data_IF_969316733405
#
_entry.id   IF_969316733405
#
_cell.length_a   1.000
_cell.length_b   1.000
_cell.length_c   1.000
_cell.angle_alpha   90.00
_cell.angle_beta   90.00
_cell.angle_gamma   90.00
#
_symmetry.space_group_name_H-M   'P 1'
#
loop_
_entity.id
_entity.type
_entity.pdbx_description
1 polymer ?
#
# COMPACT_ATOMS: atom_id res chain seq x y z
N UNK A 1 20.56 -10.37 12.53
CA UNK A 1 19.98 -8.62 11.94
C UNK A 1 18.83 -8.27 12.87
N UNK A 2 19.08 -6.90 13.26
CA UNK A 2 18.38 -6.45 14.11
C UNK A 2 17.37 -5.80 14.05
N UNK A 3 16.02 -5.70 14.31
CA UNK A 3 14.56 -5.06 14.05
C UNK A 3 15.52 -3.69 14.26
N UNK A 4 16.00 -3.07 14.47
CA UNK A 4 16.28 -1.68 14.40
C UNK A 4 16.56 -0.62 13.55
N UNK A 5 17.14 -1.53 12.48
CA UNK A 5 17.80 -1.14 11.54
C UNK A 5 16.86 -0.70 9.97
N UNK A 6 15.51 -1.68 10.00
CA UNK A 6 14.38 -1.66 8.92
C UNK A 6 13.57 -0.47 9.38
N UNK A 7 13.32 -0.14 10.63
CA UNK A 7 12.88 1.08 10.86
C UNK A 7 13.89 2.56 10.07
N UNK A 8 14.52 2.32 9.84
CA UNK A 8 15.51 3.45 9.48
C UNK A 8 15.53 3.23 7.70
N UNK A 9 15.79 2.17 7.77
CA UNK A 9 15.96 1.54 5.85
C UNK A 9 13.88 2.20 5.21
N UNK A 10 12.98 1.72 6.02
CA UNK A 10 11.60 2.22 5.79
C UNK A 10 10.67 3.48 6.24
N UNK A 11 11.40 4.54 6.22
CA UNK A 11 10.99 5.57 7.26
C UNK A 11 10.43 5.99 6.02
N UNK A 12 9.09 7.04 6.91
CA UNK A 12 8.32 8.06 6.29
C UNK A 12 8.44 8.08 4.54
N UNK A 13 9.64 8.66 4.40
CA UNK A 13 9.48 9.42 3.11
C UNK A 13 10.03 8.45 1.83
N UNK A 14 10.50 7.11 2.74
CA UNK A 14 11.22 5.86 1.63
C UNK A 14 9.64 5.59 1.07
N UNK A 15 8.46 5.40 1.74
CA UNK A 15 7.63 4.69 1.79
C UNK A 15 6.95 5.79 0.90
N UNK A 16 6.82 7.08 0.85
CA UNK A 16 6.45 8.04 -0.10
C UNK A 16 7.26 7.88 -1.50
N UNK A 17 8.83 7.74 -1.38
CA UNK A 17 9.49 7.45 -2.79
C UNK A 17 8.64 6.41 -3.47
N UNK A 18 8.46 5.31 -2.55
CA UNK A 18 8.53 3.35 -3.24
C UNK A 18 6.44 3.66 -4.09
N UNK A 19 6.10 4.24 -3.36
CA UNK A 19 4.41 4.53 -3.47
C UNK A 19 4.12 5.73 -3.32
N UNK A 20 4.21 6.85 -4.01
CA UNK A 20 3.80 8.42 -4.18
C UNK A 20 2.66 8.21 -4.28
N UNK A 21 1.68 9.25 -3.72
CA UNK A 21 0.77 10.15 -4.19
C UNK A 21 0.13 9.92 -5.30
N UNK A 22 0.82 9.78 -6.26
CA UNK A 22 0.62 10.51 -7.56
C UNK A 22 0.00 8.64 -8.18
N UNK A 23 0.58 7.46 -8.10
CA UNK A 23 0.32 5.88 -7.62
C UNK A 23 -1.57 5.85 -7.94
N UNK A 24 -1.93 6.52 -6.93
CA UNK A 24 -3.33 6.97 -6.56
C UNK A 24 -4.35 7.71 -7.73
N UNK A 25 -3.31 8.47 -8.05
CA UNK A 25 -3.79 9.40 -9.73
C UNK A 25 -4.25 8.58 -10.16
N UNK A 26 -2.50 7.56 -10.98
CA UNK A 26 -2.57 6.70 -12.17
C UNK A 26 -3.50 5.26 -12.30
N UNK A 27 -3.63 4.94 -11.03
CA UNK A 27 -4.83 4.03 -10.92
C UNK A 27 -5.82 3.99 -11.10
N UNK A 28 -6.73 5.76 -10.42
CA UNK A 28 -8.12 5.83 -11.22
C UNK A 28 -7.79 6.56 -12.39
N UNK A 29 -6.98 7.10 -12.75
CA UNK A 29 -6.73 7.46 -14.27
C UNK A 29 -7.05 6.52 -15.19
N UNK A 30 -6.35 5.17 -15.23
CA UNK A 30 -7.23 3.84 -15.80
C UNK A 30 -7.94 3.13 -15.23
N UNK A 31 -8.33 3.33 -14.20
CA UNK A 31 -9.54 2.38 -13.91
C UNK A 31 -11.29 3.78 -13.95
N UNK A 32 -11.17 4.60 -14.28
CA UNK A 32 -12.19 6.11 -14.42
C UNK A 32 -11.78 6.52 -15.83
N UNK A 33 -10.27 6.79 -15.97
CA UNK A 33 -10.05 7.58 -17.29
C UNK A 33 -10.05 9.16 -16.92
N UNK A 34 -9.76 9.13 -15.28
CA UNK A 34 -10.04 10.69 -14.78
C UNK A 34 -9.15 10.39 -13.55
N UNK A 35 -8.38 10.96 -12.84
CA UNK A 35 -7.64 10.85 -11.78
C UNK A 35 -8.30 11.82 -10.19
N UNK A 36 -9.16 12.49 -10.78
CA UNK A 36 -10.15 13.13 -9.83
C UNK A 36 -11.56 12.63 -9.67
N UNK A 37 -11.65 11.68 -10.31
CA UNK A 37 -13.06 10.48 -9.73
C UNK A 37 -12.00 9.92 -8.64
N UNK A 38 -10.73 9.79 -8.15
CA UNK A 38 -9.95 9.05 -7.19
C UNK A 38 -11.08 9.90 -5.82
N UNK A 39 -11.27 8.56 -5.10
CA UNK A 39 -11.79 9.02 -4.29
C UNK A 39 -11.01 8.66 -2.46
N UNK A 40 -9.94 8.44 -2.88
CA UNK A 40 -8.99 8.89 -1.60
C UNK A 40 -7.49 8.43 -2.19
N UNK A 41 -6.09 9.11 -1.75
CA UNK A 41 -5.26 8.41 -1.79
C UNK A 41 -4.58 7.19 -1.25
N UNK A 42 -3.94 6.65 -2.06
CA UNK A 42 -2.79 5.33 -1.32
C UNK A 42 -1.44 5.60 -0.94
N UNK A 43 -1.20 5.34 0.70
CA UNK A 43 0.10 5.51 1.15
C UNK A 43 0.39 4.51 1.61
N UNK A 44 1.69 4.12 1.48
CA UNK A 44 2.30 2.86 1.99
C UNK A 44 3.15 3.82 3.08
N UNK A 45 2.91 2.61 4.59
CA UNK A 45 3.68 2.98 5.70
C UNK A 45 3.98 1.77 5.88
N UNK A 46 5.34 1.93 6.67
CA UNK A 46 6.24 0.78 7.46
C UNK A 46 5.35 0.35 8.70
N UNK A 47 4.84 -0.34 9.04
CA UNK A 47 4.43 -0.63 10.45
C UNK A 47 5.22 -1.55 11.08
N UNK A 48 5.40 -2.58 10.66
CA UNK A 48 6.52 -3.84 11.78
C UNK A 48 7.64 -4.48 10.65
N UNK A 49 8.60 -4.65 11.45
CA UNK A 49 10.02 -5.97 10.26
C UNK A 49 10.03 -6.94 11.61
N UNK A 50 9.65 -7.74 11.71
CA UNK A 50 10.81 -9.22 11.95
C UNK A 50 11.80 -10.02 11.08
N UNK A 51 12.22 -10.97 12.04
CA UNK A 51 13.40 -11.25 11.24
C UNK A 51 13.63 -11.87 9.97
N UNK A 52 12.29 -12.30 9.34
CA UNK A 52 11.79 -13.27 8.17
C UNK A 52 10.44 -12.66 7.56
N UNK A 53 10.01 -11.66 7.83
CA UNK A 53 8.54 -10.74 7.50
C UNK A 53 8.87 -9.34 7.72
N UNK A 54 8.39 -8.69 6.71
CA UNK A 54 8.25 -7.19 6.72
C UNK A 54 6.71 -6.93 6.98
N UNK A 55 6.31 -6.23 7.36
CA UNK A 55 4.79 -5.65 7.88
C UNK A 55 4.73 -3.79 7.54
N UNK A 56 3.75 -4.06 6.78
CA UNK A 56 3.45 -2.52 5.59
C UNK A 56 1.29 -2.45 6.43
N UNK A 57 1.20 -1.28 5.92
CA UNK A 57 0.21 -0.67 5.83
C UNK A 57 -0.06 0.13 4.99
N UNK A 58 -1.38 -0.12 3.86
CA UNK A 58 -1.78 0.61 3.10
C UNK A 58 -2.60 1.48 3.68
N UNK A 59 -2.37 2.75 3.90
CA UNK A 59 -3.42 3.92 4.34
C UNK A 59 -4.35 4.43 3.34
N UNK A 60 -5.32 4.02 2.97
CA UNK A 60 -6.41 4.49 2.14
C UNK A 60 -6.95 6.29 2.72
N UNK A 61 -6.53 7.54 2.26
CA UNK A 61 -6.88 8.71 2.83
C UNK A 61 -8.48 9.21 1.96
N UNK A 62 -9.17 9.53 2.29
CA UNK A 62 -9.99 10.15 1.62
C UNK A 62 -9.85 11.64 1.13
N UNK A 63 -10.20 11.95 -0.11
CA UNK A 63 -10.09 12.54 -0.73
C UNK A 63 -11.47 13.73 -0.55
N UNK A 64 -11.24 14.98 -0.16
CA UNK A 64 -12.19 15.59 0.01
C UNK A 64 -13.62 15.67 -1.30
N UNK A 65 -14.63 15.44 -1.15
CA UNK A 65 -15.68 15.44 -2.33
C UNK A 65 -15.77 14.35 -2.17
N UNK A 66 -15.46 13.41 -2.13
CA UNK A 66 -15.42 12.03 -2.26
C UNK A 66 -15.82 10.94 -1.19
N UNK A 67 -17.11 10.34 -1.19
CA UNK A 67 -17.17 9.28 -0.22
C UNK A 67 -16.61 7.73 0.10
N UNK A 68 -15.78 7.57 0.61
CA UNK A 68 -14.61 6.25 0.83
C UNK A 68 -15.59 4.91 0.83
N UNK A 69 -16.39 5.05 1.62
CA UNK A 69 -17.42 4.11 2.14
C UNK A 69 -18.35 3.61 1.14
N UNK A 70 -19.49 4.80 0.06
CA UNK A 70 -19.48 4.26 -0.84
C UNK A 70 -18.79 3.37 -2.32
N UNK A 71 -17.66 4.02 -2.16
CA UNK A 71 -16.49 3.58 -3.16
C UNK A 71 -15.93 1.55 -2.86
N UNK A 72 -15.37 1.82 -1.45
CA UNK A 72 -15.79 0.09 -0.98
C UNK A 72 -16.80 -0.85 -0.94
N UNK A 73 -17.65 -0.26 -1.19
CA UNK A 73 -18.88 -1.50 -1.31
C UNK A 73 -19.08 -1.88 -2.39
N UNK A 74 -18.57 -1.45 -3.73
CA UNK A 74 -18.83 -2.37 -5.15
C UNK A 74 -17.59 -3.31 -5.67
N UNK A 75 -16.47 -3.76 -4.63
CA UNK A 75 -16.30 -4.83 -4.78
C UNK A 75 -14.60 -4.59 -5.25
N UNK A 76 -14.06 -3.13 -5.36
CA UNK A 76 -12.84 -2.51 -5.21
C UNK A 76 -11.80 -3.60 -4.49
N UNK A 77 -11.66 -4.37 -3.44
CA UNK A 77 -10.79 -5.19 -3.29
C UNK A 77 -9.99 -6.27 -4.30
N UNK A 78 -10.98 -6.92 -4.65
CA UNK A 78 -10.66 -7.66 -6.32
C UNK A 78 -10.13 -6.90 -7.23
N UNK A 79 -10.57 -5.64 -7.17
CA UNK A 79 -9.50 -4.93 -8.24
C UNK A 79 -8.22 -4.41 -8.12
N UNK A 80 -7.72 -4.23 -6.81
CA UNK A 80 -6.54 -3.82 -6.19
C UNK A 80 -5.41 -4.90 -6.34
N UNK A 81 -5.75 -6.34 -6.22
CA UNK A 81 -5.21 -7.41 -6.22
C UNK A 81 -4.37 -7.97 -7.94
N UNK A 82 -5.15 -7.16 -8.61
CA UNK A 82 -5.29 -7.21 -10.38
C UNK A 82 -4.94 -6.31 -10.66
N UNK A 83 -4.89 -5.19 -10.35
CA UNK A 83 -4.29 -3.72 -11.04
C UNK A 83 -2.94 -4.15 -11.63
N UNK A 84 -2.34 -4.25 -12.76
CA UNK A 84 -0.42 -3.55 -12.91
C UNK A 84 -0.34 -2.65 -12.15
N UNK A 85 -0.82 -1.30 -11.75
CA UNK A 85 -0.77 0.04 -11.94
C UNK A 85 -0.09 0.02 -10.46
N UNK A 86 -1.13 0.04 -9.27
CA UNK A 86 -0.38 0.01 -8.08
C UNK A 86 0.54 -1.17 -7.84
N UNK A 87 0.84 -2.32 -8.75
CA UNK A 87 1.98 -3.00 -8.36
C UNK A 87 2.44 -3.51 -7.62
N UNK A 88 2.18 -3.74 -6.60
CA UNK A 88 2.06 -4.29 -4.90
C UNK A 88 2.74 -5.26 -5.50
N UNK A 89 3.47 -6.45 -6.40
CA UNK A 89 4.57 -7.11 -6.78
C UNK A 89 5.71 -6.09 -7.39
N UNK A 90 5.56 -5.24 -8.15
CA UNK A 90 6.96 -4.30 -7.83
C UNK A 90 7.33 -3.37 -6.89
N UNK A 91 6.59 -3.46 -6.11
CA UNK A 91 6.58 -2.76 -4.77
C UNK A 91 7.39 -3.42 -3.56
N UNK A 92 6.60 -4.24 -3.35
CA UNK A 92 7.05 -5.39 -2.90
C UNK A 92 9.22 -5.71 -3.12
N UNK A 93 8.91 -6.00 -4.49
CA UNK A 93 10.34 -6.24 -5.17
C UNK A 93 11.66 -5.55 -4.58
N UNK A 94 10.96 -3.87 -5.11
CA UNK A 94 11.81 -3.07 -4.06
C UNK A 94 12.05 -2.98 -3.31
N UNK A 95 10.97 -3.30 -1.66
CA UNK A 95 11.43 -3.61 -0.36
C UNK A 95 12.27 -4.52 -0.51
N UNK A 96 11.68 -5.45 -0.94
CA UNK A 96 13.29 -6.56 -0.91
C UNK A 96 14.54 -6.64 -1.36
N UNK A 97 14.68 -5.58 -2.37
CA UNK A 97 16.23 -5.10 -2.50
C UNK A 97 16.21 -4.00 -1.82
N UNK A 98 15.70 -3.20 -1.37
CA UNK A 98 16.22 -2.40 0.02
C UNK A 98 16.70 -2.89 1.07
N UNK A 99 15.57 -4.31 1.24
CA UNK A 99 15.76 -4.70 2.69
C UNK A 99 17.24 -5.60 2.49
N UNK A 100 17.88 -6.00 0.98
CA UNK A 100 18.62 -6.66 0.95
C UNK A 100 18.34 -7.85 0.90
N UNK A 101 17.39 -8.62 0.86
CA UNK A 101 16.44 -9.77 1.10
C UNK A 101 15.39 -10.33 -0.05
N UNK A 102 15.70 -11.54 -0.29
CA UNK A 102 14.51 -12.16 -1.68
C UNK A 102 12.69 -11.87 -0.58
N UNK A 103 12.07 -11.59 -1.28
CA UNK A 103 10.66 -11.87 -1.20
C UNK A 103 10.32 -13.10 -1.68
N UNK A 104 10.10 -13.80 -0.36
CA UNK A 104 9.57 -15.23 -0.47
C UNK A 104 8.00 -15.30 -1.02
N UNK A 105 7.41 -14.38 -0.40
CA UNK A 105 5.62 -14.36 -0.65
C UNK A 105 4.94 -13.25 -0.17
N UNK A 106 3.81 -12.23 -0.61
CA UNK A 106 3.12 -11.53 0.27
C UNK A 106 1.54 -11.55 -0.04
N UNK A 107 1.27 -11.08 0.56
CA UNK A 107 0.19 -10.92 1.12
C UNK A 107 -0.92 -9.67 1.64
N UNK A 108 -1.82 -9.28 1.49
CA UNK A 108 -3.13 -8.56 1.82
C UNK A 108 -3.93 -9.46 2.86
N UNK A 109 -3.81 -8.30 4.19
CA UNK A 109 -4.98 -8.73 4.56
C UNK A 109 -5.84 -8.24 4.77
N UNK A 110 -6.63 -8.01 6.11
CA UNK A 110 -8.31 -7.53 5.53
C UNK A 110 -8.04 -6.02 5.48
N UNK A 111 -8.88 -5.55 4.70
CA UNK A 111 -9.34 -3.64 5.16
C UNK A 111 -10.04 -3.51 6.52
N UNK A 112 -8.95 -3.01 7.24
CA UNK A 112 -9.72 -2.06 8.52
C UNK A 112 -10.12 -0.65 8.85
N UNK A 113 -11.00 -0.22 8.85
CA UNK A 113 -11.20 0.61 9.29
C UNK A 113 -10.80 1.62 10.65
N UNK A 114 -9.83 2.58 10.07
CA UNK A 114 -9.00 3.44 11.20
C UNK A 114 -9.50 4.25 11.81
N UNK A 115 -10.77 5.27 10.45
CA UNK A 115 -11.53 6.18 10.75
C UNK A 115 -12.69 6.54 10.08
N UNK A 116 -13.22 7.23 9.85
CA UNK A 116 -14.69 7.65 8.95
C UNK A 116 -13.44 7.87 7.31
N UNK A 117 -12.29 8.56 7.71
CA UNK A 117 -11.92 8.78 6.63
C UNK A 117 -11.04 8.32 5.98
N UNK A 118 -10.13 7.39 6.90
CA UNK A 118 -8.80 6.35 6.83
C UNK A 118 -9.20 5.36 7.05
N UNK A 119 -9.17 4.37 5.72
CA UNK A 119 -8.74 2.81 5.96
C UNK A 119 -7.34 2.21 5.69
N UNK A 120 -6.96 1.23 6.42
CA UNK A 120 -5.62 0.68 6.54
C UNK A 120 -6.03 -0.81 6.00
N UNK A 121 -5.31 -1.43 5.08
CA UNK A 121 -4.73 -2.54 4.86
C UNK A 121 -3.65 -3.51 5.09
N UNK A 122 -3.39 -4.30 6.14
CA UNK A 122 -1.95 -4.92 6.54
C UNK A 122 -0.94 -5.36 5.23
N UNK A 123 -0.49 -4.96 4.98
CA UNK A 123 0.46 -5.91 3.81
C UNK A 123 1.44 -6.67 5.02
N UNK A 124 1.79 -8.19 4.19
CA UNK A 124 2.59 -8.96 5.09
C UNK A 124 3.22 -9.18 3.78
N UNK A 125 5.12 -9.05 3.91
CA UNK A 125 5.54 -9.72 3.10
C UNK A 125 6.88 -10.94 4.09
N UNK A 126 6.54 -12.04 3.13
CA UNK A 126 7.71 -13.16 3.95
C UNK A 126 8.74 -13.01 3.37
N UNK A 127 9.83 -13.00 3.25
CA UNK A 127 11.19 -12.74 3.55
C UNK A 127 11.95 -14.48 3.04
N UNK A 128 12.72 -15.07 2.43
CA UNK A 128 13.27 -16.05 2.21
C UNK A 128 14.73 -16.07 2.49
#
# INVERSE_FOLDING_TARGET
MTQQNTQSLFSDERCDELLPRSRSDEFFEALFGDPAEGSYDIVLRHADSGANQLRFELQLHQRPGHCLVCNLTYGLPEVFSRHPILNINELVGRIGEAAQSTVADWRLGTTSQRSSEVHVIPLTIELG
#
